data_IF_104748352554
#
_entry.id   IF_104748352554
#
_cell.length_a   1.000
_cell.length_b   1.000
_cell.length_c   1.000
_cell.angle_alpha   90.00
_cell.angle_beta   90.00
_cell.angle_gamma   90.00
#
_symmetry.space_group_name_H-M   'P 1'
#
loop_
_entity.id
_entity.type
_entity.pdbx_description
1 polymer ?
#
# COMPACT_ATOMS: atom_id res chain seq x y z
N UNK A 1 -0.09 9.01 -25.68
CA UNK A 1 -1.39 9.00 -26.66
C UNK A 1 -0.90 10.21 -27.84
N UNK A 2 -0.64 11.36 -27.81
CA UNK A 2 -1.18 12.03 -29.04
C UNK A 2 0.16 12.34 -29.89
N UNK A 3 1.23 11.63 -29.15
CA UNK A 3 2.60 11.92 -29.68
C UNK A 3 3.09 10.43 -30.79
N UNK A 4 1.92 9.17 -30.10
CA UNK A 4 1.68 7.82 -30.75
C UNK A 4 0.74 7.84 -31.81
N UNK A 5 -0.42 8.84 -31.75
CA UNK A 5 -1.62 8.69 -32.78
C UNK A 5 -0.30 9.54 -34.13
N UNK A 6 0.34 10.41 -33.80
CA UNK A 6 1.12 11.49 -34.54
C UNK A 6 2.34 10.42 -35.34
N UNK A 7 3.21 9.89 -34.73
CA UNK A 7 3.88 8.64 -35.77
C UNK A 7 2.67 7.65 -36.58
N UNK A 8 1.46 7.21 -35.98
CA UNK A 8 1.30 6.63 -37.21
C UNK A 8 0.53 7.32 -38.35
N UNK A 9 0.13 8.30 -38.30
CA UNK A 9 -0.40 9.29 -39.23
C UNK A 9 1.05 9.26 -40.00
N UNK A 10 0.52 9.72 -41.10
CA UNK A 10 1.16 10.07 -42.45
C UNK A 10 2.04 11.63 -42.49
N UNK A 11 3.39 12.08 -43.05
CA UNK A 11 3.65 12.89 -42.91
C UNK A 11 2.89 14.43 -43.22
N UNK A 12 1.81 14.14 -43.69
CA UNK A 12 1.30 14.98 -44.04
C UNK A 12 -0.15 15.71 -43.36
N UNK A 13 -0.50 14.65 -42.23
CA UNK A 13 -1.17 14.74 -41.38
C UNK A 13 -1.17 16.09 -40.23
N UNK A 14 -2.09 16.54 -39.78
CA UNK A 14 -2.70 17.51 -38.75
C UNK A 14 -2.99 16.87 -37.59
N UNK A 15 -2.26 17.18 -36.40
CA UNK A 15 -2.52 16.07 -35.29
C UNK A 15 -3.00 17.58 -34.30
N UNK A 16 -4.56 17.29 -33.91
CA UNK A 16 -4.56 18.36 -32.79
C UNK A 16 -4.90 18.20 -31.62
N UNK A 17 -4.52 18.57 -30.83
CA UNK A 17 -4.16 17.87 -29.47
C UNK A 17 -5.22 19.07 -28.48
N UNK A 18 -6.46 18.91 -27.92
CA UNK A 18 -6.84 19.45 -26.96
C UNK A 18 -6.35 19.18 -25.29
N UNK A 19 -5.80 19.58 -24.95
CA UNK A 19 -5.54 20.13 -23.68
C UNK A 19 -6.54 20.63 -22.28
N UNK A 20 -7.22 19.52 -22.09
CA UNK A 20 -8.65 20.47 -21.10
C UNK A 20 -8.05 20.99 -19.97
N UNK A 21 -7.11 20.14 -19.40
CA UNK A 21 -6.44 21.11 -17.64
C UNK A 21 -5.17 20.90 -17.94
N UNK A 22 -5.20 21.55 -16.75
CA UNK A 22 -3.63 22.65 -16.46
C UNK A 22 -2.71 21.85 -14.71
N UNK A 23 -1.75 22.17 -14.75
CA UNK A 23 -0.68 21.50 -14.06
C UNK A 23 -0.93 22.36 -12.55
N UNK A 24 -2.36 23.23 -12.27
CA UNK A 24 -2.07 24.28 -11.41
C UNK A 24 -3.00 23.83 -10.40
N UNK A 25 -4.67 22.74 -10.70
CA UNK A 25 -4.85 22.12 -9.80
C UNK A 25 -3.81 20.81 -9.19
N UNK A 26 -2.77 20.15 -10.05
CA UNK A 26 -2.00 19.30 -9.03
C UNK A 26 -0.84 19.42 -8.57
N UNK A 27 -0.65 20.57 -8.15
CA UNK A 27 0.31 21.12 -7.23
C UNK A 27 0.76 20.39 -5.99
N UNK A 28 -0.30 20.15 -5.50
CA UNK A 28 -0.36 19.50 -4.13
C UNK A 28 0.35 18.23 -4.48
N UNK A 29 0.13 17.20 -5.62
CA UNK A 29 -0.10 15.97 -5.95
C UNK A 29 1.47 15.86 -7.04
N UNK A 30 1.34 15.60 -8.67
CA UNK A 30 1.92 15.53 -9.24
C UNK A 30 3.36 16.48 -9.34
N UNK A 31 3.40 17.59 -8.42
CA UNK A 31 4.61 18.22 -8.52
C UNK A 31 4.67 18.63 -7.08
N UNK A 32 4.82 17.73 -6.47
CA UNK A 32 5.05 17.14 -4.80
C UNK A 32 5.62 15.93 -4.69
N UNK A 33 6.93 15.62 -4.87
CA UNK A 33 7.74 15.09 -4.78
C UNK A 33 7.51 14.01 -3.18
N UNK A 34 7.05 14.68 -2.17
CA UNK A 34 6.52 13.91 -1.10
C UNK A 34 5.54 12.77 -1.19
N UNK A 35 4.34 13.17 -2.04
CA UNK A 35 3.21 12.89 -2.61
C UNK A 35 3.64 11.82 -3.86
N UNK A 36 4.43 12.12 -4.63
CA UNK A 36 4.84 11.35 -5.86
C UNK A 36 5.41 10.17 -5.32
N UNK A 37 6.51 10.31 -4.11
CA UNK A 37 7.12 9.43 -3.28
C UNK A 37 5.60 8.07 -2.66
N UNK A 38 5.22 9.00 -1.77
CA UNK A 38 4.51 7.72 -0.96
C UNK A 38 3.81 7.41 -1.70
N UNK A 39 3.15 7.35 -2.90
CA UNK A 39 2.10 6.72 -3.88
C UNK A 39 3.02 5.93 -4.77
N UNK A 40 4.04 5.70 -4.58
CA UNK A 40 5.45 4.93 -5.02
C UNK A 40 5.62 5.47 -6.94
N UNK A 41 5.16 6.34 -7.05
CA UNK A 41 5.70 7.08 -8.59
C UNK A 41 6.88 7.48 -9.21
N UNK A 42 7.85 8.13 -7.88
CA UNK A 42 9.07 8.33 -7.07
C UNK A 42 9.71 6.26 -7.36
N UNK A 43 10.74 5.94 -8.42
CA UNK A 43 11.42 5.34 -8.07
C UNK A 43 13.11 6.06 -7.20
N UNK A 44 13.42 5.66 -6.64
CA UNK A 44 14.38 6.59 -5.79
C UNK A 44 15.57 5.87 -6.54
N UNK A 45 16.81 6.42 -7.45
CA UNK A 45 17.39 5.78 -7.81
C UNK A 45 18.36 5.72 -6.84
N UNK A 46 18.67 4.64 -6.58
CA UNK A 46 19.54 4.38 -5.14
C UNK A 46 21.00 4.01 -6.82
N UNK A 47 21.94 5.40 -5.93
CA UNK A 47 23.43 5.30 -6.40
C UNK A 47 23.86 4.14 -5.73
N UNK A 48 24.26 3.22 -6.52
CA UNK A 48 24.78 1.52 -6.17
C UNK A 48 25.36 1.22 -5.36
N UNK A 49 25.27 1.62 -4.14
CA UNK A 49 25.84 1.85 -2.36
C UNK A 49 24.60 0.26 -1.68
N UNK A 50 25.42 -0.52 -1.72
CA UNK A 50 25.00 -1.71 -0.88
C UNK A 50 23.87 -2.04 0.09
N UNK A 51 23.90 -0.63 0.67
CA UNK A 51 23.19 -0.77 1.94
C UNK A 51 22.18 -0.28 2.39
N UNK A 52 21.12 0.37 1.21
CA UNK A 52 19.80 0.53 1.60
C UNK A 52 18.52 -0.53 1.00
N UNK A 53 18.33 -1.18 1.74
CA UNK A 53 17.04 -1.92 1.68
C UNK A 53 15.85 -1.26 1.12
N UNK A 54 14.93 -1.30 -0.11
CA UNK A 54 13.90 -0.77 0.16
C UNK A 54 12.69 -0.94 0.38
N UNK A 55 11.29 -0.13 1.11
CA UNK A 55 10.54 -1.22 1.21
C UNK A 55 9.92 -2.02 0.76
N UNK A 56 10.09 -1.60 -0.73
CA UNK A 56 9.62 -3.25 -1.40
C UNK A 56 10.36 -4.31 -1.58
N UNK A 57 11.35 -4.53 -0.86
CA UNK A 57 12.50 -5.32 -0.74
C UNK A 57 11.90 -6.01 0.63
N UNK A 58 11.75 -5.37 2.01
CA UNK A 58 11.09 -5.80 3.03
C UNK A 58 9.99 -6.59 2.84
N UNK A 59 8.84 -5.61 1.75
CA UNK A 59 7.84 -6.51 1.85
C UNK A 59 7.82 -7.78 1.07
N UNK A 60 8.81 -8.67 0.31
CA UNK A 60 9.11 -9.14 -0.73
C UNK A 60 9.88 -10.30 0.15
N UNK A 61 10.62 -9.82 0.87
CA UNK A 61 11.43 -10.83 2.36
C UNK A 61 10.57 -11.43 3.23
N UNK A 62 8.91 -11.01 3.10
CA UNK A 62 7.99 -11.68 3.94
C UNK A 62 7.34 -12.93 3.58
N UNK A 63 7.83 -13.92 4.56
CA UNK A 63 8.41 -15.50 5.00
C UNK A 63 6.41 -15.91 4.46
N UNK A 64 6.44 -16.49 3.23
CA UNK A 64 4.93 -17.32 2.39
C UNK A 64 4.41 -16.83 1.38
N UNK A 65 3.49 -17.94 0.41
CA UNK A 65 3.31 -16.79 -0.67
C UNK A 65 1.74 -16.11 -0.19
N UNK A 66 1.67 -15.38 -0.04
CA UNK A 66 0.70 -14.26 0.45
C UNK A 66 0.02 -13.84 -1.41
N UNK A 67 -1.03 -13.54 -1.53
CA UNK A 67 -1.71 -13.11 -2.59
C UNK A 67 -0.54 -11.45 -3.11
N UNK A 68 -1.42 -10.83 -3.82
CA UNK A 68 -0.70 -9.68 -4.29
C UNK A 68 -1.10 -8.35 -2.87
N UNK A 69 -2.00 -8.67 -2.30
CA UNK A 69 -2.39 -7.88 -1.35
C UNK A 69 -3.89 -8.59 -0.49
N UNK A 70 -3.44 -9.12 0.40
CA UNK A 70 -4.60 -9.20 1.46
C UNK A 70 -5.33 -8.44 2.09
N UNK A 71 -6.62 -8.41 2.21
CA UNK A 71 -7.75 -7.43 2.12
C UNK A 71 -8.73 -8.19 2.62
N UNK A 72 -10.21 -7.05 2.94
CA UNK A 72 -11.46 -7.49 3.18
C UNK A 72 -12.42 -6.20 3.04
N UNK A 73 -14.06 -6.41 2.39
CA UNK A 73 -14.79 -5.91 2.05
C UNK A 73 -15.53 -5.44 3.37
N UNK A 74 -15.95 -4.16 3.13
CA UNK A 74 -16.72 -3.32 3.98
C UNK A 74 -18.32 -4.24 4.42
N UNK A 75 -18.45 -5.02 3.72
CA UNK A 75 -19.75 -5.65 3.71
C UNK A 75 -19.45 -7.23 4.29
N UNK A 76 -18.15 -7.68 4.37
CA UNK A 76 -17.59 -8.83 5.01
C UNK A 76 -18.12 -8.92 6.32
N UNK A 77 -18.13 -9.94 7.19
CA UNK A 77 -18.50 -9.94 8.62
C UNK A 77 -17.13 -10.11 9.03
N UNK A 78 -17.34 -9.25 10.53
CA UNK A 78 -16.01 -9.28 11.44
C UNK A 78 -15.14 -11.30 11.32
N UNK A 79 -16.80 -12.28 11.68
CA UNK A 79 -15.80 -13.19 11.48
C UNK A 79 -15.13 -13.66 10.49
N UNK A 80 -15.02 -13.32 9.47
CA UNK A 80 -14.41 -13.89 7.77
C UNK A 80 -13.30 -12.54 8.03
N UNK A 81 -13.25 -11.30 8.23
CA UNK A 81 -12.06 -10.57 8.51
C UNK A 81 -11.42 -11.65 9.08
N UNK A 82 -11.27 -11.48 10.63
CA UNK A 82 -10.48 -12.63 11.48
C UNK A 82 -10.27 -13.99 11.35
N UNK A 83 -11.27 -14.75 10.11
CA UNK A 83 -10.49 -16.00 9.57
C UNK A 83 -9.54 -15.51 7.88
N UNK A 84 -9.90 -14.73 7.21
CA UNK A 84 -8.65 -14.30 6.66
C UNK A 84 -7.06 -14.04 7.30
N UNK A 85 -7.12 -12.65 8.45
CA UNK A 85 -6.07 -12.21 9.22
C UNK A 85 -4.89 -13.84 9.79
N UNK A 86 -6.17 -14.46 10.50
CA UNK A 86 -5.36 -15.95 10.74
C UNK A 86 -5.15 -17.08 9.45
N UNK A 87 -5.71 -16.88 8.49
CA UNK A 87 -5.14 -17.47 7.12
C UNK A 87 -3.65 -17.21 6.36
N UNK A 88 -3.70 -15.88 6.30
CA UNK A 88 -2.45 -15.67 6.06
C UNK A 88 -1.63 -15.28 6.83
N UNK A 89 -1.80 -15.33 8.11
CA UNK A 89 -0.91 -15.15 9.39
C UNK A 89 -0.21 -13.44 9.23
N UNK A 90 -1.51 -12.45 8.98
CA UNK A 90 -1.06 -11.39 8.85
C UNK A 90 -2.01 -10.73 10.22
N UNK A 91 -1.35 -9.33 10.78
CA UNK A 91 -2.05 -8.87 12.11
C UNK A 91 -2.46 -7.67 11.28
N UNK A 92 -2.67 -7.45 10.19
CA UNK A 92 -3.02 -5.83 9.99
C UNK A 92 -3.51 -6.01 8.33
N UNK A 93 -5.01 -5.73 8.01
CA UNK A 93 -5.03 -5.54 6.40
C UNK A 93 -5.72 -3.89 5.87
N UNK A 94 -5.69 -4.13 5.15
CA UNK A 94 -6.70 -2.77 4.31
C UNK A 94 -8.20 -3.35 4.23
N UNK A 95 -8.97 -2.45 4.14
CA UNK A 95 -10.31 -2.88 3.59
C UNK A 95 -11.00 -2.17 2.10
N UNK A 96 -10.94 -3.05 1.28
CA UNK A 96 -11.69 -1.88 -0.19
C UNK A 96 -12.73 -2.31 -0.35
N UNK A 97 -13.37 -1.56 -1.46
CA UNK A 97 -14.45 -1.43 -1.75
C UNK A 97 -14.58 -2.56 -2.66
N UNK A 98 -13.56 -2.89 -3.66
CA UNK A 98 -13.72 -3.75 -4.83
C UNK A 98 -12.41 -4.64 -4.77
N UNK A 99 -12.73 -5.85 -6.04
CA UNK A 99 -11.73 -6.47 -5.82
C UNK A 99 -10.22 -5.92 -6.34
N UNK A 100 -9.23 -6.11 -5.78
CA UNK A 100 -7.80 -5.66 -6.50
C UNK A 100 -7.67 -6.09 -7.99
N UNK A 101 -6.62 -5.05 -8.77
CA UNK A 101 -6.18 -3.93 -8.24
C UNK A 101 -6.59 -3.41 -8.03
N UNK A 102 -6.76 -2.25 -7.07
CA UNK A 102 -7.45 -1.08 -6.47
C UNK A 102 -6.29 0.32 -6.12
N UNK A 103 -6.83 1.46 -6.67
CA UNK A 103 -6.04 2.60 -6.15
C UNK A 103 -5.64 2.73 -5.14
N UNK A 104 -4.91 3.39 -4.34
CA UNK A 104 -4.71 3.56 -2.66
C UNK A 104 -5.69 4.52 -2.29
N UNK A 105 -6.01 5.11 -3.03
CA UNK A 105 -7.54 6.30 -3.05
C UNK A 105 -8.96 5.58 -2.42
N UNK A 106 -8.61 4.16 -2.97
CA UNK A 106 -9.89 3.26 -3.01
C UNK A 106 -10.17 2.58 -1.82
N UNK A 107 -9.04 3.12 -0.87
CA UNK A 107 -8.76 2.14 0.61
C UNK A 107 -10.05 2.83 1.12
N UNK A 108 -10.96 1.75 1.91
CA UNK A 108 -12.23 2.34 2.54
C UNK A 108 -11.28 2.80 4.14
N UNK A 109 -10.68 1.98 4.96
CA UNK A 109 -10.34 1.83 5.67
C UNK A 109 -9.32 0.14 6.22
N UNK A 110 -9.17 -0.01 7.11
CA UNK A 110 -8.08 -0.85 7.90
C UNK A 110 -8.78 -1.72 9.02
N UNK A 111 -8.31 -3.03 9.38
CA UNK A 111 -8.61 -3.50 10.39
C UNK A 111 -7.52 -4.50 11.08
N UNK A 112 -7.38 -4.57 12.06
CA UNK A 112 -6.34 -5.35 12.93
C UNK A 112 -6.85 -6.54 13.63
N UNK A 113 -5.78 -7.19 13.91
CA UNK A 113 -6.15 -8.62 14.63
C UNK A 113 -6.50 -8.13 16.34
N UNK A 114 -5.86 -7.22 16.55
CA UNK A 114 -5.93 -6.70 17.96
C UNK A 114 -7.35 -5.92 18.46
N UNK A 115 -7.64 -4.74 17.52
CA UNK A 115 -9.00 -4.25 17.34
C UNK A 115 -9.97 -5.00 17.35
N UNK A 116 -10.05 -6.20 16.27
CA UNK A 116 -11.23 -6.96 16.55
C UNK A 116 -11.30 -7.99 17.32
N UNK A 117 -9.93 -8.15 18.24
CA UNK A 117 -10.25 -9.20 19.22
C UNK A 117 -10.87 -8.42 20.32
N UNK A 118 -10.10 -7.40 20.35
CA UNK A 118 -10.53 -6.41 21.70
C UNK A 118 -12.44 -6.03 21.61
N UNK A 119 -12.30 -5.67 19.99
CA UNK A 119 -14.02 -5.23 20.39
C UNK A 119 -15.10 -6.66 20.07
N UNK A 120 -14.62 -7.57 19.92
CA UNK A 120 -15.65 -8.78 20.36
C UNK A 120 -15.61 -9.73 21.63
N UNK A 121 -14.23 -9.45 22.46
CA UNK A 121 -14.30 -9.88 23.73
C UNK A 121 -14.94 -8.63 24.68
N UNK A 122 -14.77 -7.44 23.99
CA UNK A 122 -15.59 -6.27 25.26
C UNK A 122 -17.47 -6.44 24.63
N UNK A 123 -17.44 -7.28 24.13
CA UNK A 123 -18.96 -7.24 23.51
C UNK A 123 -19.48 -6.27 22.72
N UNK A 124 -18.46 -5.11 22.10
CA UNK A 124 -18.88 -3.86 21.34
C UNK A 124 -18.72 -4.59 19.80
N UNK A 125 -18.38 -5.89 19.34
CA UNK A 125 -18.23 -6.13 18.05
C UNK A 125 -19.33 -7.37 18.24
N UNK A 126 -19.98 -7.90 17.28
CA UNK A 126 -20.43 -9.44 16.81
C UNK A 126 -19.74 -10.21 15.68
N UNK A 127 -19.34 -11.18 15.80
CA UNK A 127 -18.77 -12.19 14.70
C UNK A 127 -19.77 -11.98 13.06
N UNK A 128 -20.97 -11.62 13.45
CA UNK A 128 -21.57 -11.34 12.12
C UNK A 128 -21.86 -9.49 12.06
N UNK A 129 -21.06 -9.11 12.56
CA UNK A 129 -21.42 -7.83 11.86
C UNK A 129 -20.73 -7.42 10.82
N UNK A 130 -20.77 -6.51 10.26
CA UNK A 130 -20.11 -5.96 8.87
C UNK A 130 -18.92 -5.46 9.43
N UNK A 131 -17.47 -5.70 8.29
CA UNK A 131 -16.24 -4.95 8.66
C UNK A 131 -16.51 -3.42 8.72
N UNK A 132 -17.26 -2.95 8.00
CA UNK A 132 -17.88 -1.50 8.01
C UNK A 132 -18.10 -0.67 9.51
N UNK A 133 -18.47 -1.91 10.60
CA UNK A 133 -19.07 -0.61 11.86
C UNK A 133 -17.68 -0.98 12.12
N UNK A 134 -16.34 -2.17 12.51
CA UNK A 134 -15.39 -1.46 13.16
C UNK A 134 -14.03 -1.76 12.94
N UNK A 135 -13.89 -1.33 11.36
CA UNK A 135 -12.83 -0.70 10.85
C UNK A 135 -12.54 0.59 11.40
N UNK A 136 -10.93 0.84 11.06
CA UNK A 136 -10.27 1.78 11.38
C UNK A 136 -9.81 2.33 10.31
N UNK A 137 -9.73 3.94 10.46
CA UNK A 137 -9.18 4.71 9.02
C UNK A 137 -8.08 3.76 8.51
N UNK A 138 -7.83 4.30 7.10
CA UNK A 138 -6.87 4.07 6.18
C UNK A 138 -5.52 3.97 6.71
N UNK A 139 -4.61 2.93 6.25
CA UNK A 139 -2.97 2.89 7.35
C UNK A 139 -2.25 4.26 6.40
N UNK A 140 -1.23 4.80 6.99
CA UNK A 140 -1.04 5.48 6.06
C UNK A 140 -0.19 4.62 4.76
N UNK A 141 0.89 5.64 3.84
CA UNK A 141 1.10 5.30 2.69
C UNK A 141 2.06 5.17 2.69
N UNK A 142 3.00 4.44 2.25
CA UNK A 142 4.76 4.22 2.22
C UNK A 142 4.90 3.90 0.50
N UNK A 143 5.56 4.55 -0.33
CA UNK A 143 6.11 3.67 -1.89
C UNK A 143 7.08 2.75 -1.42
N UNK A 144 6.80 1.82 -2.39
CA UNK A 144 7.78 0.67 -2.51
C UNK A 144 8.99 0.87 -2.83
N UNK A 145 9.70 2.28 -3.28
CA UNK A 145 10.91 2.42 -3.82
C UNK A 145 11.77 3.00 -2.30
N UNK A 146 10.56 3.52 -1.44
CA UNK A 146 11.56 4.45 -0.45
C UNK A 146 12.61 3.66 0.50
N UNK A 147 13.22 4.14 0.95
CA UNK A 147 14.21 3.53 1.54
C UNK A 147 13.78 2.67 3.33
N UNK A 148 14.16 1.62 3.31
CA UNK A 148 13.55 0.78 4.91
C UNK A 148 13.54 1.96 5.88
N UNK A 149 14.33 2.78 5.75
CA UNK A 149 14.36 3.59 6.69
C UNK A 149 13.09 4.67 7.31
N UNK A 150 12.96 4.73 6.10
CA UNK A 150 11.55 5.70 5.96
C UNK A 150 10.37 4.71 7.03
N UNK A 151 10.32 3.39 6.01
CA UNK A 151 8.88 2.50 6.93
C UNK A 151 9.70 2.44 8.48
N UNK A 152 10.77 2.15 8.80
CA UNK A 152 10.62 2.32 9.86
C UNK A 152 10.76 3.90 10.71
N UNK A 153 10.55 4.78 10.45
CA UNK A 153 10.08 6.40 10.79
C UNK A 153 8.61 6.10 11.29
N UNK A 154 7.90 5.61 9.90
CA UNK A 154 6.49 5.54 10.22
C UNK A 154 6.28 4.40 10.86
N UNK A 155 6.68 3.43 11.06
CA UNK A 155 6.23 2.74 12.48
C UNK A 155 5.87 2.65 13.89
N UNK A 156 7.15 4.18 14.45
CA UNK A 156 7.32 4.68 15.49
C UNK A 156 6.02 5.02 15.91
N UNK A 157 4.88 5.57 14.99
CA UNK A 157 4.13 6.17 15.52
C UNK A 157 2.82 5.30 14.85
N UNK A 158 3.23 3.85 14.29
CA UNK A 158 1.76 3.32 13.43
C UNK A 158 2.42 2.20 13.71
N UNK A 159 1.01 1.02 13.95
CA UNK A 159 1.35 -0.73 14.10
C UNK A 159 1.95 -1.19 12.73
N UNK A 160 1.44 -0.25 11.56
CA UNK A 160 1.43 -0.97 10.08
C UNK A 160 1.07 0.31 8.79
N UNK A 161 1.89 0.38 8.16
CA UNK A 161 1.55 1.03 6.60
C UNK A 161 1.41 0.06 5.46
N UNK A 162 0.85 0.57 4.78
CA UNK A 162 0.32 0.54 3.50
C UNK A 162 1.57 0.86 2.54
N UNK A 163 1.86 -0.51 1.66
CA UNK A 163 3.21 0.01 0.48
C UNK A 163 2.32 0.14 -0.30
N UNK A 164 2.61 1.49 -1.59
CA UNK A 164 2.31 1.52 -2.43
C UNK A 164 3.21 1.61 -3.58
N UNK A 165 2.96 0.62 -4.93
CA UNK A 165 3.51 1.09 -5.85
C UNK A 165 2.26 1.52 -7.32
N UNK A 166 3.27 2.46 -7.99
CA UNK A 166 2.65 2.82 -8.99
C UNK A 166 0.76 3.19 -8.49
N UNK A 167 0.59 3.92 -7.47
CA UNK A 167 -0.60 4.24 -7.20
C UNK A 167 -1.58 3.25 -6.07
N UNK A 168 -1.01 2.30 -6.42
CA UNK A 168 -1.52 0.88 -6.24
C UNK A 168 -0.94 0.25 -4.92
N UNK A 169 -2.05 -0.40 -3.58
CA UNK A 169 -1.34 -1.03 -2.50
C UNK A 169 -0.89 -2.52 -3.05
N UNK A 170 -0.07 -2.81 -2.35
CA UNK A 170 1.02 -4.12 -2.72
C UNK A 170 1.25 -4.89 -1.72
N UNK A 171 0.62 -4.26 -0.46
CA UNK A 171 0.84 -4.82 0.59
C UNK A 171 1.05 -4.39 1.65
N UNK A 172 1.04 -4.72 3.51
CA UNK A 172 1.09 -3.90 4.01
C UNK A 172 2.49 -4.36 5.26
N UNK A 173 3.17 -3.62 5.58
CA UNK A 173 4.56 -4.20 6.80
C UNK A 173 3.86 -3.47 8.22
N UNK A 174 4.88 -4.55 9.17
CA UNK A 174 5.07 -3.80 10.13
C UNK A 174 6.62 -3.69 11.49
N UNK A 175 6.36 -3.79 12.11
CA UNK A 175 7.81 -3.52 12.85
C UNK A 175 8.36 -4.79 12.72
N UNK A 176 7.65 -5.69 13.01
CA UNK A 176 7.88 -7.57 12.66
C UNK A 176 8.48 -8.00 11.40
N UNK A 177 8.05 -7.43 9.87
CA UNK A 177 8.83 -7.45 8.85
C UNK A 177 9.84 -6.97 8.65
N UNK A 178 10.26 -5.95 9.72
CA UNK A 178 11.55 -4.80 9.33
C UNK A 178 12.90 -5.79 10.53
N UNK A 179 12.30 -6.43 11.44
CA UNK A 179 12.82 -7.24 12.92
C UNK A 179 13.25 -8.60 11.43
N UNK A 180 12.28 -8.66 10.56
CA UNK A 180 12.85 -9.63 9.88
C UNK A 180 14.14 -9.40 8.60
N UNK A 181 14.01 -8.61 8.18
CA UNK A 181 15.28 -8.50 7.53
C UNK A 181 16.46 -8.07 8.05
N UNK A 182 16.33 -7.33 9.09
CA UNK A 182 17.73 -6.94 10.25
C UNK A 182 18.42 -8.55 10.51
N UNK A 183 17.49 -9.35 10.93
CA UNK A 183 17.89 -10.81 11.36
C UNK A 183 18.94 -11.55 10.37
N UNK A 184 17.89 -11.33 8.73
CA UNK A 184 18.53 -11.77 7.82
C UNK A 184 19.84 -11.05 7.72
N UNK A 185 19.57 -10.05 7.44
CA UNK A 185 21.12 -8.91 6.82
C UNK A 185 22.48 -9.80 7.97
N UNK A 186 22.42 -9.53 8.93
CA UNK A 186 23.26 -10.25 10.38
C UNK A 186 24.19 -11.49 9.89
N UNK A 187 23.18 -12.44 9.01
CA UNK A 187 23.67 -13.71 8.82
C UNK A 187 24.42 -13.56 7.66
N UNK A 188 24.83 -12.23 6.61
CA UNK A 188 25.84 -12.37 5.42
C UNK A 188 26.95 -11.98 5.86
N UNK A 189 27.73 -12.00 6.85
CA UNK A 189 28.77 -11.18 7.08
C UNK A 189 29.96 -12.69 7.07
#
# INVERSE_FOLDING_TARGET
>A
AALEVARKAGPDSLVVVLLPDGGRGYLSKIFNDAWMSSYGFLRSRLDGSVEQSTVGDVLRGKSGALPDLVHTHPSETVRDAIGILREYGVSQMPVVGAEPPVMAGEVAGSVSERELLSAVFEGRAKLADAVSQHMSPALPLIGAGEPASSAAKALREWDAVMVVEDGKPVGVITRSDLLGVLSQGSLRK
#
